data_IF_867494675063
#
_entry.id   IF_867494675063
#
_cell.length_a   1.000
_cell.length_b   1.000
_cell.length_c   1.000
_cell.angle_alpha   90.00
_cell.angle_beta   90.00
_cell.angle_gamma   90.00
#
_symmetry.space_group_name_H-M   'P 1'
#
loop_
_entity.id
_entity.type
_entity.pdbx_description
1 polymer ?
#
# COMPACT_ATOMS: atom_id res chain seq x y z
N UNK A 1 -4.45 2.62 13.94
CA UNK A 1 -4.33 1.44 14.09
C UNK A 1 -2.40 1.08 14.81
N UNK A 2 -2.14 0.61 15.65
CA UNK A 2 -0.67 0.44 16.38
C UNK A 2 0.07 -0.50 15.26
N UNK A 3 1.63 -0.43 15.11
CA UNK A 3 2.17 -1.54 14.20
C UNK A 3 1.58 -3.07 14.98
N UNK A 4 1.73 -3.20 16.13
CA UNK A 4 1.53 -4.32 16.83
C UNK A 4 0.06 -4.72 16.61
N UNK A 5 -1.08 -4.14 16.17
CA UNK A 5 -2.11 -4.01 15.73
C UNK A 5 -2.11 -4.77 14.41
N UNK A 6 -1.48 -3.97 13.55
CA UNK A 6 -1.48 -4.52 11.84
C UNK A 6 -0.34 -5.72 12.19
N UNK A 7 0.85 -6.18 12.79
CA UNK A 7 1.24 -7.16 12.86
C UNK A 7 0.24 -8.35 13.09
N UNK A 8 -0.57 -8.16 14.26
CA UNK A 8 -1.17 -9.38 14.68
C UNK A 8 -2.54 -9.74 13.24
N UNK A 9 -3.15 -8.38 12.83
CA UNK A 9 -3.70 -8.53 11.46
C UNK A 9 -3.15 -9.29 11.04
N UNK A 10 -2.28 -9.08 10.32
CA UNK A 10 -1.00 -9.64 9.05
C UNK A 10 -0.54 -11.12 9.39
N UNK A 11 -1.45 -11.55 11.25
CA UNK A 11 -0.59 -13.07 11.19
C UNK A 11 1.40 -13.21 11.11
N UNK A 12 1.68 -12.30 11.44
CA UNK A 12 3.21 -12.48 11.27
C UNK A 12 3.60 -12.85 12.59
N UNK A 13 3.54 -14.23 12.97
CA UNK A 13 4.84 -14.94 13.79
C UNK A 13 5.46 -15.38 14.31
N UNK A 14 6.48 -15.24 13.30
CA UNK A 14 7.71 -15.26 13.05
C UNK A 14 8.71 -14.15 13.62
N UNK A 15 9.48 -14.54 14.82
CA UNK A 15 10.17 -13.77 15.49
C UNK A 15 11.32 -12.45 14.87
N UNK A 16 11.30 -12.99 13.54
CA UNK A 16 12.56 -12.03 12.46
C UNK A 16 11.53 -11.45 11.68
N UNK A 17 10.22 -11.50 11.63
CA UNK A 17 9.09 -10.47 11.27
C UNK A 17 8.69 -9.54 11.92
N UNK A 18 8.73 -8.09 11.84
CA UNK A 18 8.02 -7.13 12.67
C UNK A 18 7.22 -6.19 11.26
N UNK A 19 6.43 -5.63 11.93
CA UNK A 19 5.64 -4.44 11.39
C UNK A 19 6.43 -3.08 12.17
N UNK A 20 6.91 -1.87 11.59
CA UNK A 20 7.47 -0.70 12.13
C UNK A 20 6.63 0.63 11.27
N UNK A 21 6.60 1.61 12.13
CA UNK A 21 5.91 2.91 11.47
C UNK A 21 6.66 3.10 9.87
N UNK A 22 6.02 3.49 9.07
CA UNK A 22 6.53 4.06 7.98
C UNK A 22 7.82 5.21 7.80
N UNK A 23 8.53 4.59 7.22
CA UNK A 23 9.83 5.84 6.91
C UNK A 23 10.12 5.84 5.39
N UNK A 24 10.02 7.03 4.74
CA UNK A 24 11.37 7.04 3.34
C UNK A 24 12.06 6.48 3.46
N UNK A 25 13.06 6.18 4.19
CA UNK A 25 14.32 5.77 4.29
C UNK A 25 14.27 4.39 4.21
N UNK A 26 13.52 3.82 4.56
CA UNK A 26 13.49 1.92 3.96
C UNK A 26 12.85 1.90 2.38
N UNK A 27 12.75 2.66 1.59
CA UNK A 27 13.06 3.15 0.25
C UNK A 27 13.73 3.08 -0.50
N UNK A 28 15.31 3.72 0.44
CA UNK A 28 16.96 3.23 -0.09
C UNK A 28 17.28 1.89 -0.28
N UNK A 29 16.25 0.85 0.53
CA UNK A 29 16.94 -0.31 1.48
C UNK A 29 16.41 -1.37 0.19
N UNK A 30 15.25 -0.82 -0.81
CA UNK A 30 14.24 -1.99 -1.49
C UNK A 30 14.64 -1.61 -2.87
N UNK A 31 14.34 -3.10 -3.81
CA UNK A 31 14.48 -2.90 -4.65
C UNK A 31 12.71 -2.37 -5.49
N UNK A 32 13.11 -1.00 -5.86
CA UNK A 32 12.09 -1.29 -6.44
C UNK A 32 11.43 -1.18 -7.55
N UNK A 33 10.14 -1.32 -8.34
CA UNK A 33 9.62 -1.23 -9.56
C UNK A 33 9.98 -0.11 -10.12
N UNK A 34 9.93 0.13 -11.73
CA UNK A 34 9.71 1.22 -12.45
C UNK A 34 9.18 2.54 -12.54
N UNK A 35 8.08 2.25 -11.78
CA UNK A 35 6.78 3.35 -11.53
C UNK A 35 6.72 3.62 -10.01
N UNK A 36 7.40 2.97 -8.95
CA UNK A 36 7.96 3.77 -7.66
C UNK A 36 9.11 4.58 -7.39
N UNK A 37 10.32 3.79 -8.78
CA UNK A 37 11.17 4.32 -9.20
C UNK A 37 11.36 5.45 -9.45
N UNK A 38 10.27 5.72 -10.35
CA UNK A 38 9.92 7.03 -11.23
C UNK A 38 9.57 8.20 -10.39
N UNK A 39 8.83 7.78 -9.76
CA UNK A 39 8.01 8.41 -8.65
C UNK A 39 9.01 9.60 -7.72
N UNK A 40 9.72 8.50 -6.87
CA UNK A 40 10.88 8.94 -5.67
C UNK A 40 12.09 9.93 -7.20
N UNK A 41 11.98 9.45 -7.92
CA UNK A 41 13.08 10.32 -8.43
C UNK A 41 13.03 11.33 -8.99
N UNK A 42 11.97 11.30 -9.70
CA UNK A 42 11.10 12.63 -10.62
C UNK A 42 10.07 13.73 -10.27
N UNK A 43 10.08 13.28 -9.47
CA UNK A 43 8.79 14.10 -8.06
C UNK A 43 9.13 14.76 -7.09
N UNK A 44 10.32 16.15 -6.97
CA UNK A 44 10.17 16.10 -5.67
C UNK A 44 9.64 16.86 -4.69
N UNK A 45 10.45 16.59 -3.35
CA UNK A 45 9.88 16.36 -2.43
C UNK A 45 8.34 14.86 -2.43
N UNK A 46 8.65 14.18 -2.90
CA UNK A 46 7.77 12.72 -2.73
C UNK A 46 7.95 11.79 -1.66
N UNK A 47 8.94 11.55 -1.50
CA UNK A 47 9.59 11.13 -0.09
C UNK A 47 8.75 11.83 1.22
N UNK A 48 9.08 13.26 1.23
CA UNK A 48 8.40 13.88 2.44
C UNK A 48 6.93 13.38 2.22
N UNK A 49 6.13 14.10 1.43
CA UNK A 49 4.98 13.57 1.06
C UNK A 49 4.47 12.10 1.88
N UNK A 50 5.25 11.60 1.23
CA UNK A 50 4.92 9.90 1.58
C UNK A 50 4.94 9.87 3.56
N UNK A 51 6.08 10.44 3.79
CA UNK A 51 6.42 10.94 5.54
C UNK A 51 5.28 11.13 6.09
N UNK A 52 5.07 12.26 5.34
CA UNK A 52 3.75 13.53 5.78
C UNK A 52 2.05 12.51 5.68
N UNK A 53 1.85 11.77 4.68
CA UNK A 53 0.98 11.31 4.80
C UNK A 53 1.02 10.08 5.47
N UNK A 54 1.81 9.05 5.87
CA UNK A 54 2.16 8.34 6.52
C UNK A 54 1.46 8.73 8.21
N UNK A 55 2.41 10.18 8.56
CA UNK A 55 2.01 10.24 10.08
C UNK A 55 0.48 11.01 10.19
N UNK A 56 -0.02 11.67 9.10
CA UNK A 56 -1.06 12.09 9.29
C UNK A 56 -2.17 11.38 9.42
N UNK A 57 -1.76 10.00 8.54
CA UNK A 57 -2.71 9.18 8.29
C UNK A 57 -2.19 7.35 8.66
N UNK A 58 -2.01 6.33 8.42
CA UNK A 58 -1.40 5.23 9.05
C UNK A 58 -0.45 4.64 7.91
N UNK A 59 0.59 4.76 7.91
CA UNK A 59 1.74 3.96 7.22
C UNK A 59 2.72 3.35 8.06
N UNK A 60 2.62 1.92 7.55
CA UNK A 60 3.72 0.74 8.02
C UNK A 60 5.25 0.49 7.19
N UNK A 61 5.76 -0.23 7.31
CA UNK A 61 6.74 -1.29 6.38
C UNK A 61 7.27 -2.37 7.61
N UNK A 62 6.73 -3.89 6.69
CA UNK A 62 7.26 -5.13 6.87
C UNK A 62 8.56 -5.35 6.88
N UNK A 63 9.19 -5.49 7.87
CA UNK A 63 10.63 -6.38 7.91
C UNK A 63 10.97 -7.47 8.08
N UNK A 64 11.60 -8.61 7.62
CA UNK A 64 11.86 -9.60 7.67
C UNK A 64 13.78 -9.54 7.65
N UNK A 65 13.97 -9.81 8.88
CA UNK A 65 15.30 -10.38 9.21
C UNK A 65 16.37 -9.17 8.54
N UNK A 66 15.83 -7.68 9.17
CA UNK A 66 16.02 -6.51 9.21
C UNK A 66 16.11 -6.05 7.89
N UNK A 67 15.12 -6.18 7.11
CA UNK A 67 15.18 -5.88 5.73
C UNK A 67 13.94 -5.44 5.16
N UNK A 68 13.33 -4.20 4.49
CA UNK A 68 12.03 -4.00 4.27
C UNK A 68 11.87 -5.09 3.29
N UNK A 69 10.44 -5.24 3.15
CA UNK A 69 9.49 -6.25 2.48
C UNK A 69 8.22 -5.35 1.63
N UNK A 70 7.95 -4.74 2.10
CA UNK A 70 6.51 -3.76 1.79
C UNK A 70 6.46 -2.74 2.24
N UNK A 71 6.59 -1.79 2.23
CA UNK A 71 5.63 -0.77 2.59
C UNK A 71 4.06 -0.14 2.01
N UNK A 72 3.13 0.34 3.17
CA UNK A 72 1.90 0.79 2.85
C UNK A 72 1.35 1.24 3.50
N UNK A 73 0.23 2.01 3.18
CA UNK A 73 -0.38 2.73 4.16
C UNK A 73 -1.99 3.17 3.37
N UNK A 74 -2.31 4.10 4.78
CA UNK A 74 -3.97 4.49 4.10
C UNK A 74 -4.32 5.91 4.57
N UNK A 75 -3.98 6.53 3.98
CA UNK A 75 -4.48 8.18 3.89
C UNK A 75 -6.33 8.78 3.58
N UNK A 76 -6.56 9.39 4.74
CA UNK A 76 -8.05 9.62 5.17
C UNK A 76 -8.44 10.54 4.05
N UNK A 77 -9.38 10.68 3.03
CA UNK A 77 -9.54 11.93 1.87
C UNK A 77 -10.90 12.31 2.68
N UNK A 78 -11.65 12.28 3.66
CA UNK A 78 -12.75 12.18 3.59
C UNK A 78 -13.34 11.59 4.74
N UNK A 79 -13.94 11.94 5.78
CA UNK A 79 -14.78 10.93 7.27
C UNK A 79 -15.39 9.67 6.23
N UNK A 80 -14.50 8.63 6.22
CA UNK A 80 -15.10 7.30 6.23
C UNK A 80 -14.68 6.73 5.10
N UNK A 81 -14.13 7.84 3.62
CA UNK A 81 -12.99 7.33 2.65
C UNK A 81 -11.61 7.56 2.88
N UNK A 82 -10.92 6.30 2.67
CA UNK A 82 -9.35 6.12 2.11
C UNK A 82 -9.23 5.85 0.73
N UNK A 83 -7.94 6.46 0.89
CA UNK A 83 -6.80 6.04 -0.21
C UNK A 83 -5.91 4.81 0.12
N UNK A 84 -5.44 4.30 0.06
CA UNK A 84 -4.63 3.20 -0.34
C UNK A 84 -3.34 3.32 -0.84
N UNK A 85 -2.06 3.18 -0.43
CA UNK A 85 -0.29 2.96 -1.34
C UNK A 85 0.01 1.51 -0.84
N UNK A 86 0.96 1.24 -1.60
CA UNK A 86 1.52 0.22 -1.71
C UNK A 86 3.00 0.67 -2.14
N UNK A 87 4.26 0.04 -1.92
CA UNK A 87 5.56 0.16 -2.19
C UNK A 87 5.88 -1.27 -1.72
N UNK A 88 6.57 -2.43 -2.83
CA UNK A 88 6.99 -3.75 -2.53
C UNK A 88 8.21 -3.24 -2.66
N UNK A 89 9.11 -3.95 -2.29
CA UNK A 89 10.25 -4.85 -2.76
C UNK A 89 10.31 -5.59 -4.00
N UNK A 90 10.56 -5.41 -5.34
CA UNK A 90 9.91 -6.64 -6.49
C UNK A 90 10.86 -7.96 -6.10
N UNK A 91 11.98 -8.10 -5.67
CA UNK A 91 12.33 -9.11 -5.59
C UNK A 91 12.01 -9.88 -4.28
N UNK A 92 11.90 -9.42 -2.88
CA UNK A 92 11.63 -9.97 -2.09
C UNK A 92 10.04 -10.34 -1.57
N UNK A 93 9.30 -9.64 -2.28
CA UNK A 93 7.84 -10.13 -2.24
C UNK A 93 7.49 -11.53 -2.90
N UNK A 94 8.17 -11.47 -3.59
CA UNK A 94 7.63 -13.02 -4.72
C UNK A 94 7.82 -13.93 -3.60
N UNK A 95 8.65 -13.88 -2.29
CA UNK A 95 8.42 -15.45 -1.27
C UNK A 95 7.63 -15.09 -0.86
N UNK A 96 6.89 -13.56 -0.47
CA UNK A 96 6.08 -13.40 0.55
C UNK A 96 4.34 -13.63 -0.04
N UNK A 97 4.47 -13.97 -1.14
CA UNK A 97 3.27 -13.79 -1.82
C UNK A 97 2.16 -14.11 -1.44
N UNK A 98 2.31 -15.57 -0.99
CA UNK A 98 1.15 -16.11 -0.16
C UNK A 98 0.45 -15.75 1.26
N UNK A 99 1.60 -15.24 2.34
CA UNK A 99 1.41 -14.68 3.19
C UNK A 99 0.78 -12.70 2.88
N UNK A 100 1.28 -12.38 1.97
CA UNK A 100 1.02 -11.15 1.72
C UNK A 100 -0.23 -10.58 1.07
N UNK A 101 -1.01 -12.07 0.32
CA UNK A 101 -2.36 -12.06 -0.08
C UNK A 101 -2.98 -12.53 0.91
N UNK A 102 -2.89 -13.25 1.80
CA UNK A 102 -3.88 -13.43 3.18
C UNK A 102 -3.71 -12.11 4.12
N UNK A 103 -3.10 -11.84 4.25
CA UNK A 103 -2.58 -10.67 5.64
C UNK A 103 -3.44 -9.28 4.69
N UNK A 104 -3.13 -9.10 3.15
CA UNK A 104 -3.85 -7.65 3.19
C UNK A 104 -5.30 -8.13 3.02
N UNK A 105 -6.00 -8.97 2.56
CA UNK A 105 -7.33 -8.96 2.90
C UNK A 105 -7.57 -9.01 3.86
N UNK A 106 -6.83 -9.73 5.10
CA UNK A 106 -7.17 -9.42 6.61
C UNK A 106 -7.18 -7.49 6.93
N UNK A 107 -5.89 -7.00 6.08
CA UNK A 107 -5.96 -5.80 6.37
C UNK A 107 -6.57 -4.94 6.27
N UNK A 108 -7.03 -4.75 4.76
CA UNK A 108 -8.40 -4.28 4.10
C UNK A 108 -9.72 -4.07 5.08
N UNK A 109 -10.27 -5.12 5.47
CA UNK A 109 -11.36 -5.68 6.54
C UNK A 109 -11.60 -5.14 7.96
N UNK A 110 -10.27 -5.43 8.36
CA UNK A 110 -10.34 -4.74 10.07
C UNK A 110 -9.46 -3.80 9.69
N UNK A 111 -8.80 -2.81 9.07
CA UNK A 111 -8.98 -1.55 8.80
C UNK A 111 -10.33 -0.74 8.61
N UNK A 112 -11.12 -1.16 7.16
CA UNK A 112 -12.65 -0.90 7.16
C UNK A 112 -13.04 -1.15 8.44
N UNK A 113 -13.18 -1.65 9.37
CA UNK A 113 -14.28 -1.85 10.40
C UNK A 113 -13.37 -0.97 11.79
N UNK A 114 -12.07 -0.81 11.82
CA UNK A 114 -11.44 -0.03 13.26
C UNK A 114 -11.62 1.57 13.06
N UNK A 115 -11.63 1.65 11.71
CA UNK A 115 -11.64 3.55 11.20
C UNK A 115 -12.91 3.48 10.17
N UNK A 116 -14.15 2.66 10.80
CA UNK A 116 -15.26 3.41 10.78
C UNK A 116 -15.22 3.38 8.90
N UNK A 117 -14.61 2.81 8.03
CA UNK A 117 -14.70 3.03 6.11
C UNK A 117 -15.54 2.43 5.95
N UNK A 118 -16.42 3.15 4.83
CA UNK A 118 -17.30 2.00 3.75
C UNK A 118 -16.58 2.46 2.34
N UNK A 119 -15.75 3.02 2.12
CA UNK A 119 -14.61 2.97 1.11
C UNK A 119 -13.30 2.78 1.22
N UNK A 120 -12.70 2.28 0.38
CA UNK A 120 -11.16 2.44 0.88
C UNK A 120 -10.93 2.18 -1.30
N UNK A 121 -10.02 3.45 -1.75
CA UNK A 121 -10.07 3.26 -3.05
C UNK A 121 -7.97 3.14 -3.24
N UNK A 122 -7.60 3.58 -4.78
CA UNK A 122 -6.61 2.91 -4.93
C UNK A 122 -6.44 3.52 -6.53
N UNK A 123 -5.27 3.86 -7.05
CA UNK A 123 -5.35 4.21 -8.23
C UNK A 123 -3.92 3.44 -8.37
N UNK A 124 -3.64 2.86 -9.61
CA UNK A 124 -2.81 1.80 -10.17
C UNK A 124 -2.76 1.59 -11.77
N UNK A 125 -1.37 1.76 -11.54
CA UNK A 125 -0.22 2.27 -13.27
C UNK A 125 -1.12 1.72 -13.93
N UNK A 126 -1.52 1.84 -15.22
CA UNK A 126 -2.23 0.62 -16.58
C UNK A 126 -1.02 0.01 -17.02
N UNK A 127 0.15 0.08 -17.08
CA UNK A 127 1.50 -0.55 -17.17
C UNK A 127 1.53 -1.65 -16.47
N UNK A 128 1.18 -1.74 -15.21
CA UNK A 128 1.29 -2.63 -14.30
C UNK A 128 0.66 -3.86 -13.94
N UNK A 129 1.17 -4.88 -14.69
CA UNK A 129 -0.11 -5.83 -14.99
C UNK A 129 -0.35 -6.58 -13.73
N UNK A 130 1.07 -6.55 -12.83
CA UNK A 130 1.28 -7.57 -11.67
C UNK A 130 -0.03 -6.77 -10.63
N UNK A 131 0.37 -5.32 -10.14
CA UNK A 131 -0.48 -4.55 -9.93
C UNK A 131 -1.99 -5.10 -9.81
N UNK A 132 -2.56 -4.66 -10.96
CA UNK A 132 -3.79 -4.66 -11.84
C UNK A 132 -4.55 -5.82 -11.19
N UNK A 133 -3.79 -7.21 -11.40
CA UNK A 133 -4.10 -8.40 -11.27
C UNK A 133 -3.87 -8.71 -9.64
N UNK A 134 -3.55 -8.07 -8.68
CA UNK A 134 -3.28 -8.35 -7.28
C UNK A 134 -4.90 -7.71 -6.46
N UNK A 135 -4.86 -6.23 -7.31
CA UNK A 135 -5.79 -5.50 -6.54
C UNK A 135 -7.20 -6.01 -6.84
N UNK A 136 -7.58 -6.69 -8.02
CA UNK A 136 -8.59 -7.60 -8.22
C UNK A 136 -8.50 -8.86 -7.21
N UNK A 137 -7.82 -9.08 -7.30
CA UNK A 137 -7.58 -10.41 -5.84
C UNK A 137 -8.09 -9.61 -4.69
N UNK A 138 -7.68 -8.53 -4.56
CA UNK A 138 -8.24 -8.01 -2.97
C UNK A 138 -9.74 -7.55 -3.48
N UNK A 139 -10.52 -7.68 -4.30
CA UNK A 139 -11.31 -7.71 -3.68
C UNK A 139 -11.91 -6.19 -4.26
N UNK A 140 -10.90 -5.46 -4.83
CA UNK A 140 -11.37 -4.16 -5.38
C UNK A 140 -12.04 -4.03 -6.83
N UNK A 141 -13.00 -3.32 -7.19
CA UNK A 141 -13.37 -3.61 -7.96
C UNK A 141 -12.94 -2.20 -9.36
N UNK A 142 -13.02 -2.30 -10.40
CA UNK A 142 -12.42 -1.30 -11.35
C UNK A 142 -13.90 -0.25 -11.79
N UNK A 143 -13.04 1.34 -11.40
CA UNK A 143 -14.24 2.08 -11.63
C UNK A 143 -13.90 3.04 -12.72
N UNK A 144 -12.97 3.52 -13.14
CA UNK A 144 -12.41 4.64 -13.67
C UNK A 144 -11.31 4.67 -14.40
N UNK A 145 -11.03 4.67 -15.40
CA UNK A 145 -9.83 5.42 -16.43
C UNK A 145 -9.50 6.49 -16.43
N UNK A 146 -8.54 7.02 -15.23
CA UNK A 146 -7.73 8.15 -15.24
C UNK A 146 -7.13 8.55 -16.15
N UNK A 147 -7.27 9.81 -17.33
CA UNK A 147 -6.43 10.06 -18.09
C UNK A 147 -5.31 11.32 -17.71
N UNK A 148 -4.01 10.31 -18.41
CA UNK A 148 -3.07 11.20 -17.83
C UNK A 148 -2.93 11.97 -16.60
N UNK A 149 -2.89 11.06 -15.52
CA UNK A 149 -3.34 11.10 -14.47
C UNK A 149 -2.13 11.26 -13.35
N UNK A 150 -0.99 10.62 -13.87
CA UNK A 150 0.34 10.40 -13.38
C UNK A 150 1.23 11.96 -14.01
N UNK A 151 2.11 11.84 -12.87
CA UNK A 151 3.34 12.79 -13.29
C UNK A 151 4.07 13.17 -14.54
N UNK A 152 3.93 11.67 -15.54
CA UNK A 152 4.77 11.29 -16.44
C UNK A 152 3.17 11.16 -17.63
N UNK A 153 2.49 11.66 -17.77
CA UNK A 153 1.01 11.91 -18.97
C UNK A 153 0.09 10.79 -19.08
N UNK A 154 0.70 9.76 -17.92
CA UNK A 154 0.30 8.56 -18.31
C UNK A 154 -1.29 8.21 -17.84
N UNK A 155 -1.87 7.06 -18.10
CA UNK A 155 -3.19 6.90 -17.53
C UNK A 155 -3.02 6.32 -16.09
N UNK A 156 -3.89 6.01 -15.54
CA UNK A 156 -3.88 5.11 -14.09
C UNK A 156 -5.35 4.56 -14.04
N UNK A 157 -5.73 3.49 -13.52
CA UNK A 157 -7.08 2.70 -13.45
C UNK A 157 -6.90 2.92 -11.80
N UNK A 158 -8.48 3.77 -11.71
CA UNK A 158 -8.92 3.93 -10.21
C UNK A 158 -10.10 2.71 -9.87
N UNK A 159 -9.62 1.43 -8.27
CA UNK A 159 -10.02 0.85 -7.99
C UNK A 159 -10.48 1.14 -6.62
N UNK A 160 -11.88 0.71 -6.42
CA UNK A 160 -12.47 0.77 -5.36
C UNK A 160 -12.84 -0.49 -4.62
N UNK A 161 -13.05 -0.57 -3.35
CA UNK A 161 -13.39 -1.52 -2.62
C UNK A 161 -14.94 -1.15 -1.72
N UNK A 162 -15.50 -1.24 -1.44
CA UNK A 162 -16.49 -0.64 -0.46
C UNK A 162 -16.95 -2.05 0.49
N UNK A 163 -17.26 -1.39 1.75
CA UNK A 163 -17.79 -2.17 3.06
C UNK A 163 -18.89 -1.29 3.71
N UNK A 164 -19.59 -2.60 4.02
CA UNK A 164 -20.96 -2.59 4.59
C UNK A 164 -20.84 -1.97 6.34
N UNK A 165 -21.16 -0.67 6.65
CA UNK A 165 -21.44 0.08 8.00
C UNK A 165 -22.19 -0.45 8.54
#
# INVERSE_FOLDING_TARGET
MTPDEVQEILDLQDPRTSVVPFSSTFLNMMKLGLSDKGMLTQIPGYKEFLDEASRIGYGYCVIDEGRPIVCFGIVMQWPHVAECWLIPDTERIKVWRHRFHKGSLRFFEEAASRLDLHRIHVTVDVDNPVALKWITRMKFKKEAVLQKYSYNEKDMVMYSRLFVR
#
